data_IF_487865627573
#
_entry.id   IF_487865627573
#
_cell.length_a   1.000
_cell.length_b   1.000
_cell.length_c   1.000
_cell.angle_alpha   90.00
_cell.angle_beta   90.00
_cell.angle_gamma   90.00
#
_symmetry.space_group_name_H-M   'P 1'
#
loop_
_entity.id
_entity.type
_entity.pdbx_description
1 polymer ?
#
# COMPACT_ATOMS: atom_id res chain seq x y z
N UNK A 1 -20.17 -3.07 11.64
CA UNK A 1 -19.62 -4.25 11.10
C UNK A 1 -19.14 -5.10 12.23
N UNK A 2 -19.54 -5.22 13.34
CA UNK A 2 -19.34 -6.80 14.72
C UNK A 2 -20.99 -7.56 14.24
N UNK A 3 -22.24 -6.97 13.53
CA UNK A 3 -23.04 -7.71 12.37
C UNK A 3 -23.06 -8.71 12.17
N UNK A 4 -21.94 -8.50 10.93
CA UNK A 4 -21.48 -9.42 10.02
C UNK A 4 -20.44 -10.57 10.25
N UNK A 5 -19.63 -9.79 10.79
CA UNK A 5 -18.14 -10.31 11.11
C UNK A 5 -18.17 -11.52 12.39
N UNK A 6 -19.08 -11.34 13.18
CA UNK A 6 -18.99 -12.86 14.52
C UNK A 6 -19.85 -13.84 13.54
N UNK A 7 -21.16 -13.78 12.47
CA UNK A 7 -21.59 -15.10 12.15
C UNK A 7 -20.35 -15.39 11.10
N UNK A 8 -19.19 -14.45 10.07
CA UNK A 8 -18.11 -15.00 9.63
C UNK A 8 -17.28 -15.84 10.35
N UNK A 9 -16.78 -15.58 11.36
CA UNK A 9 -15.87 -15.99 12.25
C UNK A 9 -16.17 -17.23 12.74
N UNK A 10 -17.40 -17.37 13.04
CA UNK A 10 -17.96 -18.75 13.62
C UNK A 10 -18.16 -19.96 12.42
N UNK A 11 -18.35 -19.40 11.38
CA UNK A 11 -18.74 -20.44 10.20
C UNK A 11 -16.67 -20.68 10.05
N UNK A 12 -15.96 -19.72 9.76
CA UNK A 12 -14.59 -20.26 9.69
C UNK A 12 -14.11 -20.86 10.47
N UNK A 13 -14.51 -20.66 12.02
CA UNK A 13 -14.21 -22.00 13.01
C UNK A 13 -14.95 -23.21 12.91
N UNK A 14 -16.06 -23.65 12.42
CA UNK A 14 -16.70 -24.49 12.62
C UNK A 14 -16.16 -25.24 11.13
N UNK A 15 -15.73 -24.58 10.12
CA UNK A 15 -14.95 -24.76 8.79
C UNK A 15 -13.67 -25.82 8.98
N UNK A 16 -12.67 -24.86 9.44
CA UNK A 16 -11.55 -25.01 9.78
C UNK A 16 -10.78 -25.25 10.93
N UNK A 17 -11.79 -25.23 12.48
CA UNK A 17 -11.53 -25.83 13.89
C UNK A 17 -10.07 -24.01 14.05
N UNK A 18 -10.25 -22.93 13.26
CA UNK A 18 -9.22 -22.01 13.66
C UNK A 18 -10.19 -20.72 14.01
N UNK A 19 -10.07 -20.23 14.76
CA UNK A 19 -10.92 -19.12 15.43
C UNK A 19 -10.02 -17.69 15.23
N UNK A 20 -11.15 -16.84 14.45
CA UNK A 20 -10.15 -15.79 13.06
C UNK A 20 -10.75 -14.70 13.98
N UNK A 21 -9.66 -13.93 14.56
CA UNK A 21 -9.81 -12.52 14.44
C UNK A 21 -10.75 -11.29 13.90
N UNK A 22 -11.83 -10.71 13.88
CA UNK A 22 -12.10 -9.96 13.38
C UNK A 22 -11.17 -9.00 12.62
N UNK A 23 -10.29 -8.50 13.12
CA UNK A 23 -9.19 -7.78 12.32
C UNK A 23 -8.88 -8.43 11.55
N UNK A 24 -8.05 -9.47 11.70
CA UNK A 24 -7.65 -10.33 10.63
C UNK A 24 -8.85 -10.90 9.39
N UNK A 25 -9.90 -10.95 9.47
CA UNK A 25 -11.01 -10.89 8.55
C UNK A 25 -11.39 -9.74 8.05
N UNK A 26 -11.45 -8.41 8.65
CA UNK A 26 -11.30 -7.10 7.74
C UNK A 26 -10.13 -6.90 7.08
N UNK A 27 -8.96 -7.13 7.72
CA UNK A 27 -7.71 -7.16 6.24
C UNK A 27 -7.71 -7.87 5.53
N UNK A 28 -8.07 -9.56 5.69
CA UNK A 28 -8.47 -10.47 4.40
C UNK A 28 -9.81 -9.98 3.29
N UNK A 29 -10.76 -9.86 3.77
CA UNK A 29 -11.55 -8.87 3.41
C UNK A 29 -11.46 -7.72 2.26
N UNK A 30 -11.16 -6.67 3.19
CA UNK A 30 -10.52 -5.02 2.33
C UNK A 30 -9.30 -5.76 0.96
N UNK A 31 -8.48 -6.87 0.98
CA UNK A 31 -7.44 -7.79 0.15
C UNK A 31 -8.92 -7.94 -0.91
N UNK A 32 -9.70 -8.48 -1.62
CA UNK A 32 -10.48 -8.90 -1.88
C UNK A 32 -11.20 -7.87 -2.46
N UNK A 33 -11.84 -6.77 -2.01
CA UNK A 33 -12.40 -5.84 -2.05
C UNK A 33 -11.78 -4.95 -2.97
N UNK A 34 -10.03 -4.75 -2.50
CA UNK A 34 -9.06 -3.98 -3.29
C UNK A 34 -8.92 -4.43 -4.67
N UNK A 35 -8.81 -6.26 -4.99
CA UNK A 35 -8.86 -6.85 -6.28
C UNK A 35 -10.44 -6.60 -7.00
N UNK A 36 -11.31 -6.91 -7.13
CA UNK A 36 -12.67 -6.82 -6.99
C UNK A 36 -12.50 -4.83 -7.89
N UNK A 37 -12.11 -4.54 -6.91
CA UNK A 37 -12.02 -2.68 -6.53
C UNK A 37 -10.80 -2.32 -7.81
N UNK A 38 -9.94 -3.46 -8.05
CA UNK A 38 -8.76 -3.08 -9.49
C UNK A 38 -9.46 -3.48 -10.96
N UNK A 39 -10.39 -4.63 -10.69
CA UNK A 39 -11.29 -5.31 -11.29
C UNK A 39 -11.62 -3.99 -12.84
N UNK A 40 -12.38 -3.43 -11.74
CA UNK A 40 -13.69 -2.62 -11.67
C UNK A 40 -12.83 -1.39 -12.10
N UNK A 41 -12.03 -0.73 -12.01
CA UNK A 41 -11.40 0.16 -12.21
C UNK A 41 -11.01 0.42 -13.49
N UNK A 42 -10.47 -0.66 -13.65
CA UNK A 42 -9.54 -0.87 -14.96
C UNK A 42 -11.09 -1.22 -16.29
N UNK A 43 -11.87 -2.17 -15.67
CA UNK A 43 -12.85 -2.28 -16.99
C UNK A 43 -13.78 -0.90 -16.91
N UNK A 44 -14.21 -0.35 -16.11
CA UNK A 44 -15.42 0.68 -15.79
C UNK A 44 -14.65 2.31 -15.68
N UNK A 45 -13.63 2.22 -15.34
CA UNK A 45 -12.70 4.13 -15.40
C UNK A 45 -12.29 3.94 -15.96
N UNK A 46 -10.94 3.04 -16.46
CA UNK A 46 -10.36 3.69 -17.26
C UNK A 46 -10.30 3.58 -18.80
N UNK A 47 -11.28 2.78 -19.38
CA UNK A 47 -11.80 3.17 -20.36
C UNK A 47 -12.91 4.14 -20.74
N UNK A 48 -13.34 5.11 -19.60
CA UNK A 48 -14.40 5.78 -19.32
C UNK A 48 -13.60 6.95 -19.46
N UNK A 49 -14.03 8.08 -20.51
CA UNK A 49 -13.69 9.01 -20.83
C UNK A 49 -13.62 10.31 -19.40
N UNK A 50 -13.57 10.23 -17.89
CA UNK A 50 -13.28 10.43 -16.93
C UNK A 50 -11.89 10.95 -16.95
N UNK A 51 -12.00 12.08 -16.36
CA UNK A 51 -10.85 13.42 -16.19
C UNK A 51 -9.73 12.67 -15.20
N UNK A 52 -7.99 12.22 -15.21
CA UNK A 52 -7.26 12.07 -15.12
C UNK A 52 -7.59 12.63 -13.51
N UNK A 53 -7.59 13.69 -12.97
CA UNK A 53 -8.29 14.38 -11.36
C UNK A 53 -8.97 13.53 -10.80
N UNK A 54 -10.21 13.50 -11.81
CA UNK A 54 -10.97 12.00 -11.07
C UNK A 54 -11.04 11.07 -10.52
N UNK A 55 -10.37 10.43 -11.35
CA UNK A 55 -9.67 8.52 -11.02
C UNK A 55 -8.52 9.14 -9.79
N UNK A 56 -7.63 10.23 -10.31
CA UNK A 56 -6.54 10.13 -8.87
C UNK A 56 -7.74 10.20 -7.56
N UNK A 57 -8.38 10.89 -7.39
CA UNK A 57 -9.13 11.49 -6.46
C UNK A 57 -9.89 10.07 -5.90
N UNK A 58 -10.59 9.48 -7.01
CA UNK A 58 -11.71 7.92 -6.58
C UNK A 58 -10.46 7.15 -5.99
N UNK A 59 -8.88 6.95 -6.64
CA UNK A 59 -8.44 5.70 -6.19
C UNK A 59 -7.64 6.04 -4.81
N UNK A 60 -7.46 7.47 -4.63
CA UNK A 60 -6.98 7.96 -3.34
C UNK A 60 -8.34 7.59 -1.98
N UNK A 61 -9.45 8.13 -2.30
CA UNK A 61 -10.60 7.80 -0.89
C UNK A 61 -10.79 6.52 -1.31
N UNK A 62 -10.65 5.67 -2.34
CA UNK A 62 -10.75 4.28 -2.02
C UNK A 62 -9.96 3.90 -1.08
N UNK A 63 -8.70 4.20 -1.03
CA UNK A 63 -7.51 3.68 -0.65
C UNK A 63 -7.74 4.30 0.88
N UNK A 64 -7.98 5.12 1.36
CA UNK A 64 -8.24 5.83 2.42
C UNK A 64 -9.37 4.86 3.44
N UNK A 65 -10.41 4.84 3.04
CA UNK A 65 -11.80 4.00 3.36
C UNK A 65 -10.97 2.57 3.67
N UNK A 66 -10.28 2.20 2.48
CA UNK A 66 -10.06 0.57 2.90
C UNK A 66 -9.16 0.81 3.82
N UNK A 67 -8.18 1.26 4.50
CA UNK A 67 -7.21 2.19 5.58
C UNK A 67 -7.96 2.13 6.58
N UNK A 68 -8.79 2.72 6.76
CA UNK A 68 -10.12 3.02 7.77
C UNK A 68 -10.74 2.10 8.16
N UNK A 69 -11.10 1.17 7.50
CA UNK A 69 -12.19 0.09 7.58
C UNK A 69 -11.37 -1.09 8.30
N UNK A 70 -9.30 -1.04 8.23
CA UNK A 70 -8.62 -2.01 8.83
C UNK A 70 -8.65 -1.62 10.08
N UNK A 71 -7.84 0.40 10.42
CA UNK A 71 -7.20 0.57 11.39
C UNK A 71 -8.10 1.69 11.90
N UNK A 72 -8.88 2.11 11.45
CA UNK A 72 -9.96 3.24 12.23
C UNK A 72 -9.69 4.66 12.48
N UNK A 73 -9.35 5.22 13.32
CA UNK A 73 -9.02 6.60 13.61
C UNK A 73 -7.06 6.73 13.81
N UNK A 74 -6.47 5.51 13.32
CA UNK A 74 -5.64 5.66 13.10
C UNK A 74 -5.12 5.62 11.50
N UNK A 75 -6.03 6.46 10.94
CA UNK A 75 -5.75 7.06 9.84
C UNK A 75 -5.38 8.23 9.52
N UNK A 76 -5.11 9.22 10.83
CA UNK A 76 -4.40 10.44 11.20
C UNK A 76 -3.12 10.55 10.70
N UNK A 77 -2.40 9.75 11.04
CA UNK A 77 -0.64 8.92 11.01
C UNK A 77 -0.36 9.10 9.88
N UNK A 78 -1.35 8.32 8.83
CA UNK A 78 -0.31 8.57 7.14
C UNK A 78 -0.83 9.68 6.44
N UNK A 79 -2.20 10.18 6.95
CA UNK A 79 -2.54 11.86 6.52
C UNK A 79 -1.38 12.75 7.14
N UNK A 80 -1.27 12.56 8.16
CA UNK A 80 0.16 13.36 8.68
C UNK A 80 1.36 13.20 8.10
N UNK A 81 2.00 12.30 7.99
CA UNK A 81 3.24 11.54 7.15
C UNK A 81 2.97 12.13 5.53
N UNK A 82 1.83 11.97 4.39
CA UNK A 82 1.81 12.39 3.49
C UNK A 82 1.78 14.06 3.32
N UNK A 83 1.15 14.65 3.91
CA UNK A 83 0.96 16.42 3.83
C UNK A 83 2.00 16.72 4.47
N UNK A 84 2.78 16.11 5.40
CA UNK A 84 4.40 16.76 6.07
C UNK A 84 5.39 16.35 5.10
N UNK A 85 5.22 15.39 4.17
CA UNK A 85 6.20 15.10 3.00
C UNK A 85 6.20 15.85 1.93
N UNK A 86 4.46 16.18 1.66
CA UNK A 86 4.76 17.08 -0.01
C UNK A 86 4.84 18.72 1.00
N UNK A 87 4.70 19.03 1.66
CA UNK A 87 4.82 20.25 2.27
C UNK A 87 6.76 20.48 2.15
N UNK A 88 7.38 19.62 3.06
CA UNK A 88 8.74 19.17 2.88
C UNK A 88 9.26 19.55 1.29
N UNK A 89 8.81 18.73 0.12
CA UNK A 89 9.13 18.90 -0.86
C UNK A 89 8.78 20.14 -1.58
N UNK A 90 8.07 20.76 -1.37
CA UNK A 90 7.21 21.86 -2.01
C UNK A 90 8.27 23.13 -0.97
N UNK A 91 8.32 22.86 -0.27
CA UNK A 91 8.80 24.21 0.78
C UNK A 91 10.44 24.14 0.23
N UNK A 92 11.05 23.13 0.46
CA UNK A 92 12.24 22.73 0.29
C UNK A 92 13.47 22.48 -1.25
N UNK A 93 14.03 22.94 -1.54
CA UNK A 93 15.10 22.87 -2.79
C UNK A 93 15.09 21.30 -2.97
N UNK A 94 14.97 20.79 -4.09
CA UNK A 94 15.34 19.84 -4.83
C UNK A 94 16.76 18.67 -4.53
N UNK A 95 17.54 19.92 -3.99
CA UNK A 95 18.78 19.28 -3.90
C UNK A 95 18.93 18.66 -2.62
N UNK A 96 17.76 18.98 -1.59
CA UNK A 96 18.17 17.85 -0.30
C UNK A 96 16.83 17.63 0.08
N UNK A 97 15.74 18.09 -0.47
CA UNK A 97 14.18 17.91 -0.46
C UNK A 97 14.45 16.31 0.20
N UNK A 98 14.88 15.80 -0.67
CA UNK A 98 14.57 13.70 -0.67
C UNK A 98 15.15 13.63 1.04
N UNK A 99 16.52 14.23 1.30
CA UNK A 99 17.08 13.47 2.49
C UNK A 99 15.67 14.12 3.70
N UNK A 100 15.17 15.54 3.90
CA UNK A 100 14.40 15.59 4.81
C UNK A 100 13.17 14.87 4.52
N UNK A 101 12.66 14.48 3.59
CA UNK A 101 11.66 13.80 3.80
C UNK A 101 11.88 12.03 3.85
N UNK A 102 13.01 11.41 3.53
CA UNK A 102 13.48 10.21 3.71
C UNK A 102 13.69 10.27 5.75
N UNK A 103 14.47 11.32 6.35
CA UNK A 103 14.17 11.29 7.75
C UNK A 103 12.86 11.67 8.67
N UNK A 104 12.42 12.66 7.82
CA UNK A 104 10.83 12.74 8.72
C UNK A 104 9.86 11.57 8.06
N UNK A 105 9.54 10.91 7.45
CA UNK A 105 9.29 9.55 6.76
C UNK A 105 9.24 8.30 7.71
N UNK A 106 10.53 8.15 7.58
CA UNK A 106 11.46 7.28 8.25
C UNK A 106 11.30 7.40 10.26
N UNK A 107 11.37 9.03 10.47
CA UNK A 107 10.82 8.93 12.10
C UNK A 107 9.60 9.20 12.64
N UNK A 108 8.46 8.93 11.34
CA UNK A 108 7.30 8.57 12.06
C UNK A 108 6.91 6.81 11.62
N UNK A 109 7.40 6.46 10.84
CA UNK A 109 7.65 5.13 10.71
C UNK A 109 8.53 4.09 11.82
N UNK A 110 9.31 5.00 12.03
CA UNK A 110 9.98 4.62 13.63
C UNK A 110 8.91 4.42 14.43
N UNK A 111 8.46 5.85 14.66
CA UNK A 111 7.40 6.03 15.79
C UNK A 111 6.41 5.18 15.96
N UNK A 112 5.95 5.30 15.02
CA UNK A 112 4.70 3.48 14.61
C UNK A 112 5.26 2.39 15.14
N UNK A 113 6.52 1.86 14.59
CA UNK A 113 6.85 0.54 15.64
C UNK A 113 7.29 0.65 16.63
N UNK A 114 7.76 1.71 17.20
CA UNK A 114 7.82 2.07 18.91
C UNK A 114 6.57 2.03 19.49
N UNK A 115 5.55 2.23 19.00
CA UNK A 115 3.99 2.50 19.35
C UNK A 115 3.73 1.13 19.89
N UNK A 116 3.66 0.53 18.26
CA UNK A 116 3.54 -0.64 18.27
C UNK A 116 3.93 -2.47 19.12
N UNK A 117 5.50 -1.68 19.92
CA UNK A 117 5.91 -2.44 20.38
C UNK A 117 5.60 -1.99 21.78
N UNK A 118 5.71 -1.10 22.15
CA UNK A 118 4.89 -0.26 23.36
C UNK A 118 3.79 -1.03 23.92
N UNK A 119 2.49 -0.98 22.93
CA UNK A 119 1.54 -1.76 23.43
C UNK A 119 1.28 -3.08 23.39
N UNK A 120 2.50 -3.78 22.36
CA UNK A 120 2.73 -5.20 23.07
C UNK A 120 3.12 -5.43 23.77
N UNK A 121 3.95 -4.95 24.74
CA UNK A 121 4.73 -5.09 25.80
C UNK A 121 4.50 -4.91 27.03
N UNK A 122 3.86 -4.15 27.43
CA UNK A 122 2.46 -3.45 28.49
C UNK A 122 1.09 -4.18 28.60
N UNK A 123 0.81 -5.12 27.25
CA UNK A 123 -0.44 -5.63 28.14
C UNK A 123 -1.83 -4.75 28.22
N UNK A 124 -2.31 -3.70 27.54
CA UNK A 124 -3.49 -3.22 26.77
C UNK A 124 -4.12 -4.05 25.97
N UNK A 125 -4.69 -5.60 26.42
CA UNK A 125 -4.60 -6.54 26.27
C UNK A 125 -6.50 -6.00 25.79
N UNK A 126 -6.64 -5.85 24.20
CA UNK A 126 -8.27 -6.16 23.55
C UNK A 126 -7.22 -4.79 22.57
N UNK A 127 -6.22 -4.50 22.17
CA UNK A 127 -5.58 -3.42 21.13
C UNK A 127 -4.48 -4.07 20.76
N UNK A 128 -4.54 -5.48 20.74
CA UNK A 128 -3.67 -6.46 19.62
C UNK A 128 -3.86 -6.45 18.29
N UNK A 129 -4.70 -5.53 18.43
CA UNK A 129 -5.54 -5.97 16.22
C UNK A 129 -4.84 -4.97 15.01
N UNK A 130 -3.99 -3.96 15.48
CA UNK A 130 -3.89 -3.04 14.52
C UNK A 130 -2.32 -2.59 14.62
N UNK A 131 -1.72 -3.68 14.04
CA UNK A 131 -0.15 -3.53 13.57
C UNK A 131 -0.34 -3.03 11.78
N UNK A 132 -0.61 -1.52 11.63
CA UNK A 132 -0.78 0.03 10.93
C UNK A 132 0.33 -0.05 10.63
N UNK A 133 1.66 -0.28 11.05
CA UNK A 133 3.11 -0.04 10.15
C UNK A 133 3.36 -0.62 9.26
N UNK A 134 2.63 -1.78 8.46
CA UNK A 134 2.50 -2.43 7.14
C UNK A 134 2.08 -1.04 6.04
N UNK A 135 1.05 -0.61 6.03
CA UNK A 135 0.61 0.06 5.40
C UNK A 135 1.39 1.63 5.43
N UNK A 136 2.27 2.03 6.47
CA UNK A 136 2.71 2.95 6.44
C UNK A 136 4.54 2.61 5.91
N UNK A 137 4.93 1.42 5.91
CA UNK A 137 5.84 0.89 5.22
C UNK A 137 5.66 1.59 3.37
N UNK A 138 4.78 1.00 3.76
CA UNK A 138 4.32 0.81 1.50
C UNK A 138 4.61 2.61 1.39
N UNK A 139 3.68 3.25 2.56
CA UNK A 139 3.68 4.72 2.07
C UNK A 139 5.01 5.39 2.33
N UNK A 140 5.86 5.32 3.34
CA UNK A 140 7.04 5.54 3.58
C UNK A 140 8.25 5.00 2.28
N UNK A 141 8.05 3.83 1.55
CA UNK A 141 8.80 3.61 0.50
C UNK A 141 8.48 4.42 -0.76
N UNK A 142 7.31 5.00 -1.15
CA UNK A 142 6.66 5.37 -1.80
C UNK A 142 6.92 7.14 -1.68
N UNK A 143 6.69 7.28 -0.45
CA UNK A 143 6.93 9.34 -0.40
C UNK A 143 8.76 9.18 -0.64
N UNK A 144 10.02 8.13 -0.31
CA UNK A 144 10.98 8.36 -0.48
C UNK A 144 11.39 8.15 -1.88
N UNK A 145 10.82 7.29 -2.46
CA UNK A 145 11.45 6.87 -3.59
C UNK A 145 10.79 7.66 -4.38
N UNK A 146 9.84 8.53 -4.11
CA UNK A 146 9.40 9.79 -5.29
C UNK A 146 10.24 11.17 -4.81
N UNK A 147 10.87 11.14 -3.40
CA UNK A 147 11.47 12.33 -3.09
C UNK A 147 12.87 12.46 -3.87
N UNK A 148 13.08 10.64 -4.20
CA UNK A 148 14.83 10.42 -4.62
C UNK A 148 14.86 10.70 -5.96
N UNK A 149 13.46 10.35 -6.64
CA UNK A 149 12.82 10.56 -8.37
C UNK A 149 13.00 12.15 -8.39
N UNK A 150 12.54 12.83 -7.42
CA UNK A 150 12.50 14.38 -7.90
C UNK A 150 14.11 14.84 -7.54
N UNK A 151 14.92 14.64 -6.88
CA UNK A 151 15.96 14.81 -6.40
C UNK A 151 16.73 14.60 -7.78
N UNK A 152 16.89 13.48 -8.28
CA UNK A 152 17.43 12.94 -9.66
C UNK A 152 17.35 13.57 -10.59
N UNK A 153 15.73 14.24 -11.15
CA UNK A 153 15.46 14.68 -11.96
C UNK A 153 15.53 16.33 -12.17
N UNK A 154 15.70 17.03 -11.14
CA UNK A 154 16.34 18.37 -11.05
C UNK A 154 17.27 19.33 -10.65
N UNK A 155 18.47 17.37 -10.29
CA UNK A 155 19.95 18.17 -9.32
C UNK A 155 20.83 17.04 -10.80
N UNK A 156 20.56 16.41 -10.63
CA UNK A 156 21.95 15.48 -11.62
C UNK A 156 21.49 15.46 -13.14
N UNK A 157 23.06 15.90 -13.48
CA UNK A 157 23.08 15.36 -15.41
C UNK A 157 22.35 14.38 -15.60
N UNK A 158 21.80 14.16 -16.53
CA UNK A 158 20.94 12.94 -17.26
C UNK A 158 22.25 11.87 -17.85
N UNK A 159 23.77 12.49 -18.05
CA UNK A 159 24.11 11.35 -18.34
C UNK A 159 25.18 10.36 -17.30
N UNK A 160 24.95 11.52 -16.00
CA UNK A 160 25.55 10.82 -14.88
C UNK A 160 24.77 9.69 -14.12
N UNK A 161 23.21 9.41 -14.59
CA UNK A 161 22.40 8.68 -13.96
C UNK A 161 22.37 7.29 -14.68
N UNK A 162 22.28 6.36 -13.85
CA UNK A 162 22.19 4.78 -14.09
C UNK A 162 20.39 4.88 -15.13
N UNK A 163 20.78 3.71 -15.46
CA UNK A 163 19.09 4.18 -16.62
C UNK A 163 17.97 3.76 -16.12
N UNK A 164 17.90 3.08 -14.92
CA UNK A 164 17.13 2.94 -13.92
C UNK A 164 16.74 4.28 -13.38
N UNK A 165 17.36 4.81 -13.18
CA UNK A 165 17.47 6.44 -12.73
C UNK A 165 16.92 7.03 -13.62
N UNK A 166 17.44 7.43 -14.82
CA UNK A 166 17.25 7.87 -15.80
C UNK A 166 15.38 7.41 -15.98
N UNK A 167 14.82 6.66 -16.16
CA UNK A 167 13.61 5.75 -16.30
C UNK A 167 12.88 6.48 -15.60
N UNK A 168 13.02 6.07 -13.92
CA UNK A 168 11.84 7.14 -12.88
C UNK A 168 12.65 8.48 -12.41
N UNK A 169 13.26 9.24 -13.27
CA UNK A 169 13.73 10.37 -13.31
C UNK A 169 12.17 11.32 -12.85
N UNK A 170 12.03 12.30 -12.43
CA UNK A 170 10.79 13.11 -12.38
C UNK A 170 11.20 14.60 -12.22
N UNK A 171 10.59 15.31 -13.53
CA UNK A 171 11.31 16.05 -13.87
C UNK A 171 10.29 17.26 -13.76
N UNK A 172 8.94 17.48 -12.68
CA UNK A 172 8.39 17.80 -12.28
C UNK A 172 7.93 17.58 -10.97
N UNK A 173 7.47 19.19 -10.12
CA UNK A 173 7.07 18.74 -8.67
C UNK A 173 5.38 18.40 -9.22
N UNK A 174 4.99 16.82 -8.68
CA UNK A 174 3.48 16.29 -8.74
C UNK A 174 2.71 17.46 -7.93
N UNK A 175 1.54 17.41 -8.78
CA UNK A 175 0.51 18.56 -7.66
C UNK A 175 -0.03 17.25 -6.44
N UNK A 176 -0.47 17.98 -5.27
CA UNK A 176 -1.19 17.60 -4.57
C UNK A 176 -1.83 16.11 -4.89
N UNK A 177 -2.75 16.16 -5.43
CA UNK A 177 -3.60 15.63 -6.02
C UNK A 177 -2.82 14.32 -6.61
N UNK A 178 -1.96 14.39 -7.03
CA UNK A 178 -1.01 13.38 -8.16
C UNK A 178 -0.28 12.92 -6.67
N UNK A 179 0.04 13.74 -5.75
CA UNK A 179 1.01 13.08 -4.51
C UNK A 179 0.39 12.20 -3.56
N UNK A 180 -0.58 12.79 -3.53
CA UNK A 180 -1.91 12.00 -2.08
C UNK A 180 -2.43 10.71 -3.12
N UNK A 181 -2.65 10.80 -4.37
CA UNK A 181 -3.19 9.62 -5.30
C UNK A 181 -2.37 8.67 -4.84
N UNK A 182 -0.70 8.79 -5.39
CA UNK A 182 0.16 8.23 -5.13
C UNK A 182 0.68 7.27 -4.02
N UNK A 183 0.43 8.55 -3.00
CA UNK A 183 0.35 7.74 -1.81
C UNK A 183 -0.77 6.99 -1.18
N UNK A 184 -1.62 6.97 -1.27
CA UNK A 184 -3.20 5.67 -1.06
C UNK A 184 -3.44 5.72 -2.20
N UNK A 185 -2.77 4.63 -2.89
CA UNK A 185 -3.11 4.41 -3.97
C UNK A 185 -3.52 3.35 -3.57
N UNK A 186 -5.11 2.79 -3.72
CA UNK A 186 -5.69 1.51 -3.30
C UNK A 186 -4.88 -0.11 -4.16
N UNK A 187 -4.50 0.20 -4.99
CA UNK A 187 -3.63 -0.73 -5.55
C UNK A 187 -1.87 -0.76 -4.58
N UNK A 188 -2.33 -1.85 -3.77
CA UNK A 188 -1.04 -2.19 -2.99
C UNK A 188 -1.07 -1.27 -1.66
N UNK A 189 -1.83 -0.52 -1.55
CA UNK A 189 -1.58 0.49 0.22
C UNK A 189 -1.18 -0.51 1.46
N UNK A 190 -1.86 -2.17 1.22
CA UNK A 190 -1.94 -3.12 2.35
C UNK A 190 -0.40 -4.24 2.60
N UNK A 191 -0.12 -4.01 0.91
CA UNK A 191 0.54 -5.13 0.80
C UNK A 191 1.51 -5.00 -0.37
N UNK A 192 1.26 -4.32 -1.26
CA UNK A 192 1.76 -4.23 -2.40
C UNK A 192 3.59 -3.54 -2.72
N UNK A 193 3.78 -4.51 -3.43
CA UNK A 193 5.52 -3.79 -4.15
C UNK A 193 5.92 -2.23 -3.88
N UNK A 194 6.30 -1.37 -4.36
CA UNK A 194 7.03 -0.25 -4.31
C UNK A 194 6.76 -0.52 -5.52
N UNK A 195 5.95 0.82 -5.86
CA UNK A 195 5.74 0.79 -7.73
C UNK A 195 6.35 2.60 -7.81
N UNK A 196 7.02 2.61 -8.77
CA UNK A 196 7.44 4.18 -9.26
C UNK A 196 6.48 5.40 -9.41
N UNK A 197 6.77 6.63 -9.12
CA UNK A 197 5.83 7.48 -9.30
C UNK A 197 5.42 7.07 -11.06
N UNK A 198 5.95 7.13 -11.86
CA UNK A 198 6.44 7.43 -13.27
C UNK A 198 5.37 6.93 -14.06
N UNK A 199 5.73 5.19 -13.38
CA UNK A 199 4.40 4.10 -13.89
C UNK A 199 3.08 4.30 -12.90
N UNK A 200 3.03 4.61 -12.19
CA UNK A 200 1.61 4.90 -11.35
C UNK A 200 0.80 5.73 -12.03
N UNK A 201 1.80 7.09 -12.42
CA UNK A 201 1.19 8.07 -13.34
C UNK A 201 0.62 7.56 -14.55
N UNK A 202 1.66 6.83 -15.75
CA UNK A 202 1.41 6.36 -16.98
C UNK A 202 0.05 5.46 -16.81
N UNK A 203 0.31 4.11 -15.71
CA UNK A 203 -1.15 3.36 -15.59
C UNK A 203 -2.59 4.23 -15.41
N UNK A 204 -2.16 5.53 -14.21
CA UNK A 204 -3.09 6.29 -14.07
C UNK A 204 -4.35 7.48 -16.09
N UNK A 205 -3.24 7.71 -16.74
CA UNK A 205 -3.42 8.12 -17.92
C UNK A 205 -3.60 7.56 -19.02
N UNK A 206 -3.80 5.72 -18.73
CA UNK A 206 -3.71 5.09 -19.68
C UNK A 206 -3.03 5.22 -21.12
N UNK A 207 -1.47 5.00 -20.81
CA UNK A 207 -0.40 5.40 -21.72
C UNK A 207 -0.52 4.30 -22.59
N UNK A 208 0.24 4.10 -23.62
CA UNK A 208 -0.17 3.53 -24.73
C UNK A 208 0.65 2.46 -24.84
N UNK A 209 1.64 1.75 -23.73
CA UNK A 209 2.12 1.02 -23.75
C UNK A 209 1.01 -0.24 -22.86
N UNK A 210 0.12 0.41 -22.37
CA UNK A 210 -0.86 -0.31 -21.52
C UNK A 210 -2.48 -0.61 -22.63
N UNK A 211 -2.43 -0.43 -23.90
CA UNK A 211 -3.09 -0.61 -24.73
C UNK A 211 -2.39 -2.20 -25.45
N UNK A 212 -1.15 -2.15 -25.32
CA UNK A 212 -0.73 -3.76 -25.85
C UNK A 212 -0.66 -4.42 -25.04
N UNK A 213 -1.01 -4.17 -23.57
CA UNK A 213 -0.69 -5.23 -22.11
C UNK A 213 -1.32 -6.38 -22.48
N UNK A 214 -1.10 -7.57 -22.40
CA UNK A 214 -1.17 -9.00 -22.31
C UNK A 214 -2.39 -9.01 -21.60
N UNK A 215 -3.13 -9.74 -21.16
CA UNK A 215 -4.37 -9.98 -19.96
C UNK A 215 -3.51 -10.23 -19.00
N UNK A 216 -3.85 -9.51 -18.32
CA UNK A 216 -3.62 -9.24 -16.91
C UNK A 216 -4.17 -10.65 -15.56
N UNK A 217 -5.40 -11.20 -16.15
CA UNK A 217 -5.77 -12.98 -16.05
C UNK A 217 -5.29 -13.71 -15.85
N UNK A 218 -4.16 -14.40 -16.64
CA UNK A 218 -3.23 -15.64 -16.21
C UNK A 218 -2.52 -14.81 -15.56
N UNK A 219 -1.73 -14.41 -15.62
CA UNK A 219 -0.55 -13.82 -14.10
C UNK A 219 -1.27 -13.73 -13.17
N UNK A 220 -2.42 -13.15 -12.69
CA UNK A 220 -3.05 -13.00 -11.48
C UNK A 220 -3.56 -14.18 -11.15
N UNK A 221 -4.48 -15.60 -11.74
CA UNK A 221 -4.60 -16.84 -11.33
C UNK A 221 -3.66 -17.86 -11.13
N UNK A 222 -2.29 -17.39 -11.82
CA UNK A 222 -0.78 -18.30 -11.86
C UNK A 222 -0.80 -17.72 -10.41
N UNK A 223 -0.37 -16.39 -9.91
CA UNK A 223 0.05 -16.11 -8.42
C UNK A 223 -0.99 -16.51 -7.41
N UNK A 224 -2.17 -16.70 -7.36
CA UNK A 224 -3.27 -17.07 -6.50
C UNK A 224 -2.74 -18.68 -6.47
N UNK A 225 -2.43 -19.47 -7.45
CA UNK A 225 -2.51 -20.90 -7.46
C UNK A 225 -1.20 -21.06 -6.64
N UNK A 226 -0.25 -20.75 -6.98
CA UNK A 226 1.49 -20.40 -6.52
C UNK A 226 1.25 -20.43 -4.65
N UNK A 227 0.30 -19.01 -4.71
CA UNK A 227 -0.08 -18.75 -2.95
C UNK A 227 -0.70 -19.70 -2.49
N UNK A 228 -1.98 -20.24 -2.80
CA UNK A 228 -2.61 -21.58 -2.78
C UNK A 228 -1.42 -22.90 -2.32
N UNK A 229 -0.47 -22.78 -3.31
CA UNK A 229 0.23 -23.76 -2.92
C UNK A 229 1.45 -23.97 -1.83
N UNK A 230 2.12 -22.98 -1.66
CA UNK A 230 3.14 -22.22 -0.67
C UNK A 230 1.77 -22.12 0.92
N UNK A 231 0.97 -21.88 1.10
CA UNK A 231 0.12 -21.81 2.38
C UNK A 231 -0.38 -23.09 2.31
N UNK A 232 -0.60 -24.54 1.09
CA UNK A 232 -0.93 -25.60 1.53
C UNK A 232 0.30 -26.12 2.06
N UNK A 233 1.42 -26.38 1.73
CA UNK A 233 3.04 -26.49 1.83
C UNK A 233 3.06 -25.89 3.14
N UNK A 234 3.03 -25.07 4.33
CA UNK A 234 2.89 -24.46 5.03
C UNK A 234 2.16 -24.98 6.27
N UNK A 235 0.62 -25.31 5.87
CA UNK A 235 -0.38 -25.89 6.59
C UNK A 235 0.01 -27.33 6.79
N UNK A 236 0.28 -27.85 5.70
CA UNK A 236 0.71 -29.27 6.04
C UNK A 236 2.58 -29.53 6.73
N UNK A 237 3.36 -28.75 6.43
CA UNK A 237 4.58 -29.01 6.73
C UNK A 237 4.67 -28.51 8.33
N UNK A 238 4.10 -27.19 8.27
CA UNK A 238 3.78 -27.05 9.76
C UNK A 238 3.25 -27.73 11.12
N UNK A 239 2.60 -29.11 10.28
CA UNK A 239 2.41 -30.24 11.33
C UNK A 239 3.76 -31.37 11.56
N UNK A 240 4.60 -30.69 11.07
CA UNK A 240 5.76 -31.75 11.10
C UNK A 240 6.78 -31.00 12.43
N UNK A 241 6.68 -29.81 11.73
CA UNK A 241 7.57 -28.68 12.40
C UNK A 241 7.24 -28.56 14.10
N UNK A 242 8.81 -29.08 15.03
CA UNK A 242 7.94 -29.33 16.73
C UNK A 242 7.84 -27.79 17.31
N UNK A 243 8.32 -26.26 16.55
CA UNK A 243 8.11 -25.21 16.91
C UNK A 243 6.80 -25.25 17.10
N UNK A 244 5.79 -25.49 16.44
CA UNK A 244 4.76 -24.44 15.85
C UNK A 244 3.68 -26.20 17.42
N UNK A 245 4.22 -26.41 18.14
CA UNK A 245 3.50 -27.73 18.65
C UNK A 245 3.09 -27.06 19.94
N UNK A 246 3.58 -25.92 20.57
CA UNK A 246 3.45 -25.42 21.72
C UNK A 246 3.37 -23.79 21.74
N UNK A 247 2.88 -23.38 20.95
CA UNK A 247 2.34 -22.14 20.65
C UNK A 247 1.21 -21.72 20.61
#
# INVERSE_FOLDING_TARGET
MNIILTPLSQVLFFITGVEVQADQLIFLSTLFISLIGSFAYKHFLQPSSVPLEVQLLLTSLFGIWIFYLNWGWYIWVPLFDVVGSYLIVRWTSPLVSHKYVFLFTMSVLSACHLHTLYLFMYGVAGDTSADYTSPMMVITQRLTSLSFSIADGFTRNPDSLSDNQKQHAVRKIPSFIEYFSYSFCFLGIMAGPLVFYNYFMECMKGGKEQKQAPSALVPVVMKWLVGVGFISCYVVGGRYFPALRNA
#
